data_IF_046573809697
#
_entry.id   IF_046573809697
#
_cell.length_a   1.000
_cell.length_b   1.000
_cell.length_c   1.000
_cell.angle_alpha   90.00
_cell.angle_beta   90.00
_cell.angle_gamma   90.00
#
_symmetry.space_group_name_H-M   'P 1'
#
loop_
_entity.id
_entity.type
_entity.pdbx_description
1 polymer ?
#
# COMPACT_ATOMS: atom_id res chain seq x y z
N UNK A 1 -6.03 6.07 26.09
CA UNK A 1 -6.98 5.05 26.39
C UNK A 1 -7.86 5.63 25.55
N UNK A 2 -8.51 4.23 24.06
CA UNK A 2 -8.83 4.72 23.51
C UNK A 2 -10.30 4.57 23.54
N UNK A 3 -11.28 5.46 23.66
CA UNK A 3 -12.39 4.98 23.69
C UNK A 3 -13.24 3.77 23.48
N UNK A 4 -14.02 3.00 23.61
CA UNK A 4 -14.49 1.98 23.51
C UNK A 4 -15.38 1.95 22.30
N UNK A 5 -14.78 1.43 20.81
CA UNK A 5 -15.68 1.88 20.11
C UNK A 5 -17.34 1.24 20.32
N UNK A 6 -18.20 2.04 19.52
CA UNK A 6 -19.64 1.57 19.59
C UNK A 6 -19.45 -0.11 18.80
N UNK A 7 -20.02 -1.01 19.40
CA UNK A 7 -20.07 -2.43 18.43
C UNK A 7 -21.01 -3.00 17.19
N UNK A 8 -21.40 -1.53 16.69
CA UNK A 8 -22.16 -1.98 15.39
C UNK A 8 -20.88 -1.16 14.52
N UNK A 9 -19.91 0.33 15.10
CA UNK A 9 -19.15 0.57 14.04
C UNK A 9 -17.77 -0.27 13.92
N UNK A 10 -17.56 -0.82 15.48
CA UNK A 10 -16.38 -2.19 15.34
C UNK A 10 -16.80 -3.65 14.61
N UNK A 11 -17.91 -3.93 14.56
CA UNK A 11 -18.37 -4.94 13.54
C UNK A 11 -18.24 -4.74 11.83
N UNK A 12 -18.51 -3.33 11.58
CA UNK A 12 -18.07 -2.82 10.57
C UNK A 12 -17.02 -2.29 10.24
N UNK A 13 -16.00 -2.22 10.65
CA UNK A 13 -14.55 -1.95 10.29
C UNK A 13 -14.10 -3.37 10.28
N UNK A 14 -14.33 -4.30 10.74
CA UNK A 14 -13.90 -6.25 11.29
C UNK A 14 -14.25 -6.34 10.01
N UNK A 15 -15.79 -6.38 9.30
CA UNK A 15 -16.24 -6.57 7.85
C UNK A 15 -15.44 -6.08 7.04
N UNK A 16 -14.69 -4.57 7.01
CA UNK A 16 -13.70 -3.66 5.92
C UNK A 16 -12.73 -4.54 6.19
N UNK A 17 -12.13 -4.61 7.03
CA UNK A 17 -10.72 -5.35 7.22
C UNK A 17 -10.73 -6.85 6.38
N UNK A 18 -11.38 -7.51 6.77
CA UNK A 18 -11.62 -9.12 6.73
C UNK A 18 -11.59 -9.04 5.26
N UNK A 19 -12.33 -8.29 4.49
CA UNK A 19 -12.73 -8.17 2.88
C UNK A 19 -11.26 -7.35 2.41
N UNK A 20 -10.55 -6.60 3.12
CA UNK A 20 -9.51 -6.97 2.51
C UNK A 20 -7.83 -7.21 2.78
N UNK A 21 -8.07 -8.24 3.86
CA UNK A 21 -7.28 -9.22 3.70
C UNK A 21 -7.86 -10.16 2.73
N UNK A 22 -8.73 -11.06 2.89
CA UNK A 22 -9.11 -11.35 1.67
C UNK A 22 -8.85 -11.63 0.00
N UNK A 23 -8.62 -10.12 0.33
CA UNK A 23 -8.01 -9.54 -1.24
C UNK A 23 -6.94 -9.02 -1.45
N UNK A 24 -6.78 -9.34 -0.50
CA UNK A 24 -4.73 -9.05 0.10
C UNK A 24 -3.76 -10.83 -0.59
N UNK A 25 -4.90 -11.53 0.50
CA UNK A 25 -4.55 -13.05 0.31
C UNK A 25 -4.69 -13.89 -1.34
N UNK A 26 -5.89 -13.12 -1.57
CA UNK A 26 -6.35 -13.83 -2.85
C UNK A 26 -5.45 -13.25 -4.09
N UNK A 27 -4.45 -12.03 -4.21
CA UNK A 27 -3.62 -11.59 -4.87
C UNK A 27 -2.34 -12.31 -4.60
N UNK A 28 -1.72 -12.77 -3.44
CA UNK A 28 -0.74 -13.31 -2.92
C UNK A 28 -0.76 -14.69 -3.92
N UNK A 29 -2.24 -15.38 -2.96
CA UNK A 29 -2.28 -16.65 -3.67
C UNK A 29 -2.28 -16.98 -5.68
N UNK A 30 -2.34 -15.79 -6.16
CA UNK A 30 -2.02 -15.80 -7.69
C UNK A 30 -1.14 -15.77 -8.41
N UNK A 31 0.35 -16.17 -7.53
CA UNK A 31 1.89 -15.43 -7.28
C UNK A 31 2.05 -14.18 -7.78
N UNK A 32 1.12 -13.33 -7.10
CA UNK A 32 1.98 -12.23 -6.41
C UNK A 32 2.61 -11.61 -6.12
N UNK A 33 4.08 -11.25 -6.15
CA UNK A 33 5.11 -11.50 -4.73
C UNK A 33 4.50 -10.48 -3.61
N UNK A 34 5.33 -10.38 -2.72
CA UNK A 34 4.84 -9.53 -1.49
C UNK A 34 5.35 -8.29 -1.79
N UNK A 35 6.71 -7.99 -2.54
CA UNK A 35 7.21 -7.01 -3.15
C UNK A 35 5.84 -6.09 -3.80
N UNK A 36 5.77 -6.68 -4.47
CA UNK A 36 4.13 -6.02 -5.56
C UNK A 36 3.11 -5.20 -4.32
N UNK A 37 2.63 -6.64 -3.82
CA UNK A 37 1.45 -5.89 -2.73
C UNK A 37 2.05 -5.24 -1.58
N UNK A 38 3.32 -4.64 -1.28
CA UNK A 38 3.86 -3.63 -0.64
C UNK A 38 4.06 -2.14 -1.73
N UNK A 39 4.31 -1.92 -2.72
CA UNK A 39 4.18 -1.36 -3.67
C UNK A 39 2.78 -0.96 -3.89
N UNK A 40 1.78 -1.71 -4.29
CA UNK A 40 0.61 -1.38 -4.33
C UNK A 40 0.04 -0.66 -3.16
N UNK A 41 0.17 -1.14 -2.15
CA UNK A 41 -0.34 -0.27 -1.16
C UNK A 41 0.13 1.36 -0.64
N UNK A 42 1.55 1.02 -0.79
CA UNK A 42 2.53 2.24 -0.63
C UNK A 42 1.76 3.16 -1.36
N UNK A 43 1.93 3.21 -2.70
CA UNK A 43 1.03 3.79 -3.81
C UNK A 43 -0.43 4.13 -3.42
N UNK A 44 -1.78 3.28 -3.03
CA UNK A 44 -2.87 3.64 -2.63
C UNK A 44 -3.24 4.39 -1.50
N UNK A 45 -1.69 4.35 -0.34
CA UNK A 45 -1.73 5.14 0.60
C UNK A 45 -1.45 6.71 0.17
N UNK A 46 -0.34 6.97 -0.57
CA UNK A 46 0.23 8.25 -1.24
C UNK A 46 -0.83 8.77 -2.12
N UNK A 47 -1.74 7.78 -2.86
CA UNK A 47 -2.77 8.36 -3.98
C UNK A 47 -3.95 9.22 -2.87
N UNK A 48 -4.06 8.27 -1.95
CA UNK A 48 -5.58 8.82 -0.90
C UNK A 48 -5.31 9.94 -0.21
N UNK A 49 -3.83 10.59 -0.24
CA UNK A 49 -3.99 11.65 0.44
C UNK A 49 -3.41 12.81 -0.81
N UNK A 50 -3.36 12.91 -2.61
CA UNK A 50 -2.95 13.26 -3.26
C UNK A 50 -4.49 13.21 -4.07
N UNK A 51 -4.86 12.02 -4.32
CA UNK A 51 -6.16 12.15 -4.81
C UNK A 51 -7.10 13.08 -4.70
N UNK A 52 -7.65 13.70 -3.62
CA UNK A 52 -8.52 14.74 -3.38
C UNK A 52 -8.29 16.25 -4.07
N UNK A 53 -7.46 16.38 -4.31
CA UNK A 53 -6.99 17.30 -4.79
C UNK A 53 -6.82 17.25 -6.10
N UNK A 54 -7.39 16.36 -6.97
CA UNK A 54 -7.09 15.95 -8.38
C UNK A 54 -8.78 16.05 -8.90
N UNK A 55 -9.12 17.14 -9.45
CA UNK A 55 -10.97 16.89 -10.04
C UNK A 55 -10.79 16.44 -11.42
N UNK A 56 -9.78 16.19 -12.29
CA UNK A 56 -9.89 15.48 -13.42
C UNK A 56 -9.19 14.07 -13.61
N UNK A 57 -10.07 13.57 -14.18
CA UNK A 57 -9.87 12.02 -14.44
C UNK A 57 -8.82 11.76 -14.96
N UNK A 58 -8.01 12.04 -16.16
CA UNK A 58 -6.94 12.22 -16.99
C UNK A 58 -5.58 12.27 -16.24
N UNK A 59 -5.62 13.53 -15.32
CA UNK A 59 -4.82 13.92 -14.34
C UNK A 59 -4.71 12.87 -13.14
N UNK A 60 -5.60 12.05 -12.28
CA UNK A 60 -5.62 11.34 -12.04
C UNK A 60 -5.67 9.69 -12.51
N UNK A 61 -5.50 9.06 -13.18
CA UNK A 61 -4.68 8.39 -13.73
C UNK A 61 -3.23 8.32 -14.21
N UNK A 62 -2.76 9.89 -14.34
CA UNK A 62 -1.84 10.09 -14.81
C UNK A 62 -0.27 9.70 -13.49
N UNK A 63 -0.99 10.63 -12.54
CA UNK A 63 -0.87 11.24 -11.16
C UNK A 63 -0.41 9.76 -10.25
N UNK A 64 -1.67 8.36 -10.63
CA UNK A 64 -1.20 7.68 -10.26
C UNK A 64 -0.02 6.27 -10.72
N UNK A 65 0.43 6.68 -11.85
CA UNK A 65 0.90 6.06 -12.53
C UNK A 65 2.76 7.12 -12.10
N UNK A 66 2.60 8.02 -11.93
CA UNK A 66 3.93 8.85 -11.69
C UNK A 66 4.48 8.21 -10.04
N UNK A 67 3.18 8.30 -8.86
CA UNK A 67 3.13 7.77 -8.11
C UNK A 67 3.54 6.37 -7.83
N UNK A 68 2.76 5.46 -8.27
CA UNK A 68 3.73 4.16 -8.88
C UNK A 68 4.93 3.92 -9.08
N UNK A 69 5.55 4.57 -10.01
CA UNK A 69 6.62 4.80 -10.58
C UNK A 69 7.91 5.41 -9.58
N UNK A 70 7.69 6.49 -8.30
CA UNK A 70 8.17 6.47 -7.34
C UNK A 70 8.63 5.84 -6.52
N UNK A 71 7.18 4.65 -6.16
CA UNK A 71 7.28 4.05 -5.15
C UNK A 71 8.49 2.66 -5.51
N UNK A 72 8.61 2.56 -6.80
CA UNK A 72 8.94 0.98 -7.35
C UNK A 72 10.90 1.53 -7.57
N UNK A 73 10.84 2.80 -7.75
CA UNK A 73 12.49 3.62 -7.24
C UNK A 73 12.70 3.53 -5.86
N UNK A 74 12.13 4.44 -5.01
CA UNK A 74 12.39 4.05 -3.48
C UNK A 74 12.84 2.65 -3.22
N UNK A 75 12.45 1.84 -3.84
CA UNK A 75 11.88 0.31 -3.14
C UNK A 75 13.53 -0.11 -3.64
N UNK A 76 13.90 0.00 -4.61
CA UNK A 76 14.88 -0.56 -5.23
C UNK A 76 16.57 -0.38 -4.45
N UNK A 77 16.00 1.17 -4.74
CA UNK A 77 17.23 2.02 -3.41
C UNK A 77 17.22 1.29 -1.94
N UNK A 78 16.18 1.14 -1.14
CA UNK A 78 16.14 0.59 -0.04
C UNK A 78 16.27 -0.66 0.45
N UNK A 79 15.81 -1.79 -0.85
CA UNK A 79 16.23 -2.99 -1.12
C UNK A 79 18.06 -2.94 -0.93
N UNK A 80 18.36 -2.16 -1.86
CA UNK A 80 19.96 -2.58 -2.24
C UNK A 80 20.69 -1.90 -0.91
N UNK A 81 20.25 -0.64 -0.24
CA UNK A 81 21.05 -0.34 0.92
C UNK A 81 20.84 -1.36 2.42
N UNK A 82 19.35 -1.99 2.30
CA UNK A 82 19.31 -3.13 2.84
C UNK A 82 20.40 -4.34 2.97
N UNK A 83 20.73 -5.14 1.68
CA UNK A 83 21.45 -5.67 1.13
C UNK A 83 23.28 -5.27 1.29
N UNK A 84 23.19 -3.75 1.39
CA UNK A 84 24.54 -3.77 1.84
C UNK A 84 25.46 -3.60 2.90
N UNK A 85 23.77 -2.91 4.01
CA UNK A 85 23.81 -3.30 5.33
C UNK A 85 24.10 -4.52 6.09
N UNK A 86 23.44 -5.53 5.41
CA UNK A 86 23.89 -7.29 5.86
C UNK A 86 24.81 -7.55 5.09
N UNK A 87 25.87 -7.36 3.90
CA UNK A 87 26.80 -7.90 3.84
C UNK A 87 27.80 -7.29 4.51
N UNK A 88 27.75 -5.68 5.09
CA UNK A 88 28.54 -4.87 5.91
C UNK A 88 28.90 -5.60 7.28
N UNK A 89 27.45 -6.77 7.94
CA UNK A 89 27.21 -7.02 9.35
C UNK A 89 27.89 -8.85 9.03
N UNK A 90 28.23 -9.21 7.83
CA UNK A 90 29.06 -10.47 7.36
C UNK A 90 30.77 -10.32 7.46
#
# INVERSE_FOLDING_TARGET
>A
MDEPLAPELRAKIDEKVEKALALFMDKVSKGGSLEELFKTLITEKVFAKLGPRMNRYVVRKVAKKIVRKVVDNAWERHRNNLIIKLQSLR
#
